data_IF_162173060659
#
_entry.id   IF_162173060659
#
_cell.length_a   1.000
_cell.length_b   1.000
_cell.length_c   1.000
_cell.angle_alpha   90.00
_cell.angle_beta   90.00
_cell.angle_gamma   90.00
#
_symmetry.space_group_name_H-M   'P 1'
#
loop_
_entity.id
_entity.type
_entity.pdbx_description
1 polymer ?
#
# COMPACT_ATOMS: atom_id res chain seq x y z
N UNK A 1 25.67 23.92 21.77
CA UNK A 1 24.31 22.84 22.49
C UNK A 1 24.05 21.98 21.35
N UNK A 2 24.26 20.91 22.30
CA UNK A 2 23.93 19.41 21.72
C UNK A 2 22.30 19.56 21.40
N UNK A 3 22.30 19.65 19.60
CA UNK A 3 20.84 19.38 19.85
C UNK A 3 20.54 17.92 20.44
N UNK A 4 18.97 18.01 21.13
CA UNK A 4 18.57 16.52 21.43
C UNK A 4 17.90 15.81 19.95
N UNK A 5 18.48 14.82 20.28
CA UNK A 5 17.75 13.59 19.34
C UNK A 5 16.19 14.13 18.97
N UNK A 6 15.82 14.04 17.78
CA UNK A 6 14.53 14.14 17.32
C UNK A 6 13.16 12.83 18.31
N UNK A 7 12.30 13.06 18.75
CA UNK A 7 11.40 11.95 19.18
C UNK A 7 11.05 11.31 18.26
N UNK A 8 10.85 11.47 17.03
CA UNK A 8 10.16 11.06 15.86
C UNK A 8 10.40 11.46 14.20
N UNK A 9 10.70 10.75 13.45
CA UNK A 9 11.32 10.80 12.40
C UNK A 9 9.80 10.79 11.01
N UNK A 10 9.38 11.68 10.55
CA UNK A 10 8.57 11.39 9.74
C UNK A 10 9.12 11.47 8.48
N UNK A 11 8.79 10.03 8.06
CA UNK A 11 9.84 9.61 6.41
C UNK A 11 8.35 9.52 5.49
N UNK A 12 8.88 10.29 3.93
CA UNK A 12 7.96 10.76 3.35
C UNK A 12 8.68 10.44 1.77
N UNK A 13 8.13 9.54 1.49
CA UNK A 13 8.76 8.66 -0.28
C UNK A 13 7.68 10.12 -0.74
N UNK A 14 8.58 10.57 -1.79
CA UNK A 14 8.26 11.68 -3.17
C UNK A 14 7.88 11.27 -4.81
N UNK A 15 7.23 10.82 -5.01
CA UNK A 15 6.92 10.36 -6.46
C UNK A 15 6.63 11.35 -7.30
N UNK A 16 5.59 12.14 -6.73
CA UNK A 16 4.71 13.35 -7.22
C UNK A 16 5.12 14.53 -6.75
N UNK A 17 5.71 15.50 -6.94
CA UNK A 17 5.76 16.84 -6.25
C UNK A 17 4.54 17.47 -6.35
N UNK A 18 3.02 17.33 -6.71
CA UNK A 18 2.12 18.13 -6.94
C UNK A 18 1.38 17.73 -5.54
N UNK A 19 1.68 16.79 -4.97
CA UNK A 19 0.65 17.25 -3.77
C UNK A 19 1.17 17.44 -2.53
N UNK A 20 2.63 17.53 -2.48
CA UNK A 20 3.72 18.12 -1.04
C UNK A 20 3.46 19.12 -0.59
N UNK A 21 2.64 20.04 -0.99
CA UNK A 21 2.25 21.20 -0.02
C UNK A 21 1.48 21.39 0.71
N UNK A 22 0.70 20.34 0.34
CA UNK A 22 -0.88 19.98 1.37
C UNK A 22 -0.25 19.42 2.88
N UNK A 23 0.66 18.09 2.05
CA UNK A 23 1.31 17.53 3.20
C UNK A 23 2.29 18.70 4.39
N UNK A 24 3.51 19.57 3.52
CA UNK A 24 3.59 20.80 4.03
C UNK A 24 2.63 21.58 5.35
N UNK A 25 2.24 21.85 4.33
CA UNK A 25 1.50 22.48 5.11
C UNK A 25 0.54 22.24 6.37
N UNK A 26 -0.37 20.58 6.09
CA UNK A 26 -0.64 19.82 7.35
C UNK A 26 0.46 19.56 8.67
N UNK A 27 2.11 19.58 7.93
CA UNK A 27 3.23 19.50 8.96
C UNK A 27 3.33 20.95 9.92
N UNK A 28 3.69 21.81 9.04
CA UNK A 28 3.35 23.15 9.64
C UNK A 28 2.16 23.63 10.82
N UNK A 29 1.20 22.83 10.54
CA UNK A 29 -0.23 22.89 11.38
C UNK A 29 -0.07 22.46 12.78
N UNK A 30 1.20 21.18 12.57
CA UNK A 30 0.98 19.70 14.17
C UNK A 30 1.02 20.96 15.38
N UNK A 31 0.06 20.30 16.56
CA UNK A 31 0.33 20.90 17.70
C UNK A 31 1.44 20.12 18.25
N UNK A 32 1.67 18.99 17.92
CA UNK A 32 3.41 18.20 18.87
C UNK A 32 4.77 19.66 18.14
N UNK A 33 5.40 19.70 19.24
CA UNK A 33 6.42 20.50 19.11
C UNK A 33 7.38 19.97 17.90
N UNK A 34 7.56 21.27 16.87
CA UNK A 34 8.28 20.60 15.24
C UNK A 34 9.92 20.41 16.01
N UNK A 35 10.46 21.20 17.11
CA UNK A 35 11.78 20.97 17.72
C UNK A 35 12.01 19.44 17.75
N UNK A 36 11.33 18.99 17.89
CA UNK A 36 11.16 17.26 18.65
C UNK A 36 10.86 16.60 17.26
N UNK A 37 10.61 17.06 16.23
CA UNK A 37 10.36 16.43 15.02
C UNK A 37 11.63 16.71 14.25
N UNK A 38 12.02 15.49 13.29
CA UNK A 38 12.59 15.16 11.79
C UNK A 38 11.91 15.15 10.92
N UNK A 39 11.38 16.20 9.64
CA UNK A 39 11.30 15.37 8.39
C UNK A 39 12.22 15.43 7.38
N UNK A 40 11.84 13.94 6.91
CA UNK A 40 12.40 13.65 5.55
C UNK A 40 12.18 13.14 4.73
N UNK A 41 11.98 14.01 3.52
CA UNK A 41 11.62 14.06 2.26
C UNK A 41 12.61 13.06 1.33
N UNK A 42 12.30 11.76 0.81
CA UNK A 42 12.92 11.33 -0.08
C UNK A 42 12.32 11.09 -1.24
N UNK A 43 13.10 11.59 -2.08
CA UNK A 43 12.87 11.32 -3.66
C UNK A 43 13.19 10.33 -4.65
N UNK A 44 11.99 9.84 -5.14
CA UNK A 44 12.37 8.59 -5.96
C UNK A 44 13.00 9.27 -7.55
N UNK A 45 12.95 10.46 -7.91
CA UNK A 45 13.21 10.91 -8.97
C UNK A 45 14.55 12.28 -9.18
N UNK A 46 13.83 13.28 -9.75
CA UNK A 46 14.23 14.56 -10.35
C UNK A 46 13.83 15.22 -9.12
N UNK A 47 15.09 15.39 -8.40
CA UNK A 47 14.91 16.15 -6.93
C UNK A 47 15.07 18.07 -7.43
N UNK A 48 15.36 18.69 -8.40
CA UNK A 48 15.19 20.09 -8.60
C UNK A 48 13.96 20.61 -8.08
N UNK A 49 12.70 20.37 -8.74
CA UNK A 49 11.60 21.05 -8.46
C UNK A 49 11.23 20.64 -6.87
N UNK A 50 11.47 19.78 -6.07
CA UNK A 50 11.42 19.30 -4.42
C UNK A 50 12.19 20.46 -4.12
N UNK A 51 13.40 21.13 -4.23
CA UNK A 51 14.31 22.22 -3.39
C UNK A 51 13.74 23.23 -3.78
N UNK A 52 13.23 23.33 -4.61
CA UNK A 52 12.29 24.99 -4.96
C UNK A 52 10.71 24.85 -4.12
N UNK A 53 9.78 23.56 -3.95
CA UNK A 53 9.19 23.50 -3.22
C UNK A 53 9.12 23.71 -2.06
N UNK A 54 10.28 22.98 -1.23
CA UNK A 54 10.37 22.79 -0.04
C UNK A 54 11.02 24.33 1.00
N UNK A 55 11.54 25.14 -0.30
CA UNK A 55 12.40 26.09 0.41
C UNK A 55 11.58 26.89 1.25
N UNK A 56 10.46 27.42 0.71
CA UNK A 56 9.79 28.24 1.73
C UNK A 56 9.56 27.69 3.24
N UNK A 57 9.29 26.33 3.43
CA UNK A 57 9.12 25.71 4.59
C UNK A 57 10.61 25.47 5.54
N UNK A 58 11.67 25.47 4.89
CA UNK A 58 12.75 25.52 5.52
C UNK A 58 12.95 26.19 7.10
N UNK A 59 12.43 27.98 6.98
CA UNK A 59 12.84 28.47 8.05
C UNK A 59 11.80 27.61 9.23
N UNK A 60 10.29 27.29 9.36
CA UNK A 60 9.74 26.93 10.12
C UNK A 60 9.62 25.33 10.12
N UNK A 61 10.08 24.20 9.42
CA UNK A 61 9.80 22.53 9.45
C UNK A 61 11.38 22.37 9.49
N UNK A 62 11.92 21.23 10.31
CA UNK A 62 13.33 20.76 10.34
C UNK A 62 13.34 19.37 8.78
N UNK A 63 12.85 20.29 8.08
CA UNK A 63 13.29 19.50 7.04
C UNK A 63 14.76 19.12 6.63
N UNK A 64 14.71 17.76 6.10
CA UNK A 64 15.98 17.14 5.33
C UNK A 64 15.63 16.46 4.05
N UNK A 65 15.76 16.92 2.42
CA UNK A 65 15.69 16.43 1.70
C UNK A 65 17.22 15.50 1.50
N UNK A 66 16.52 14.22 1.17
CA UNK A 66 17.45 12.66 1.04
C UNK A 66 17.54 11.91 -0.43
N UNK A 67 18.55 12.35 -1.07
CA UNK A 67 18.53 11.84 -2.58
C UNK A 67 18.78 10.35 -2.03
N UNK A 68 17.86 9.74 -2.67
CA UNK A 68 18.29 8.24 -2.60
C UNK A 68 18.72 7.82 -4.14
N UNK A 69 19.75 6.97 -3.50
CA UNK A 69 20.70 6.03 -5.20
C UNK A 69 19.79 4.95 -5.40
N UNK A 70 18.94 4.72 -5.41
CA UNK A 70 17.49 4.13 -5.83
C UNK A 70 16.69 4.82 -6.48
N UNK A 71 15.88 3.69 -7.50
CA UNK A 71 14.62 4.23 -8.20
C UNK A 71 13.13 3.73 -7.91
N UNK A 72 13.08 2.97 -6.42
CA UNK A 72 11.66 2.57 -6.09
C UNK A 72 11.21 3.46 -4.94
N UNK A 73 10.18 3.49 -4.69
CA UNK A 73 9.57 4.00 -3.64
C UNK A 73 9.99 3.33 -1.80
N UNK A 74 10.48 1.71 -2.12
CA UNK A 74 10.65 0.98 -0.99
C UNK A 74 12.09 1.09 -0.87
N UNK A 75 13.04 1.22 -1.53
CA UNK A 75 14.54 1.72 -1.42
C UNK A 75 14.68 3.33 -0.58
N UNK A 76 13.80 4.20 -1.43
CA UNK A 76 13.30 5.75 -0.79
C UNK A 76 13.09 5.69 0.62
N UNK A 77 12.02 4.70 1.10
CA UNK A 77 11.32 4.33 1.76
C UNK A 77 13.05 4.01 3.31
N UNK A 78 13.99 3.08 2.72
CA UNK A 78 14.77 2.56 3.53
C UNK A 78 15.67 3.69 3.24
N UNK A 79 16.76 4.36 2.47
CA UNK A 79 17.39 5.35 2.66
C UNK A 79 16.54 6.48 3.41
N UNK A 80 15.57 6.83 3.73
CA UNK A 80 14.80 7.41 4.79
C UNK A 80 14.96 7.28 6.32
N UNK A 81 15.10 5.69 6.37
CA UNK A 81 14.84 5.10 7.93
C UNK A 81 16.00 5.40 7.81
N UNK A 82 17.32 5.04 7.30
CA UNK A 82 18.71 4.68 7.20
C UNK A 82 19.30 6.49 7.96
N UNK A 83 18.43 7.85 6.89
CA UNK A 83 18.73 9.14 7.73
C UNK A 83 18.46 9.38 9.01
N UNK A 84 17.19 8.56 9.29
CA UNK A 84 16.15 8.85 10.75
C UNK A 84 17.31 8.95 12.00
N UNK A 85 17.30 9.81 12.59
CA UNK A 85 17.66 9.74 14.22
C UNK A 85 16.86 9.77 15.01
N UNK A 86 14.98 9.97 15.08
CA UNK A 86 14.25 9.67 15.66
C UNK A 86 13.95 8.16 15.98
N UNK A 87 13.31 8.23 17.51
CA UNK A 87 13.20 6.97 18.39
C UNK A 87 12.10 6.39 17.50
N UNK A 88 10.98 6.87 16.86
CA UNK A 88 9.83 6.38 16.02
C UNK A 88 9.93 6.79 14.98
N UNK A 89 9.47 6.31 14.06
CA UNK A 89 9.38 6.38 12.73
C UNK A 89 7.75 6.46 12.19
N UNK A 90 7.69 7.26 11.31
CA UNK A 90 5.89 7.90 10.79
C UNK A 90 6.38 7.69 9.71
N UNK A 91 5.53 7.01 8.52
CA UNK A 91 5.49 6.77 7.53
C UNK A 91 4.16 7.57 6.88
N UNK A 92 4.57 8.44 6.08
CA UNK A 92 3.64 9.35 5.67
C UNK A 92 3.56 9.37 4.23
N UNK A 93 2.24 9.18 3.11
CA UNK A 93 2.60 9.18 1.82
C UNK A 93 2.37 10.70 1.40
N UNK A 94 3.10 11.37 0.20
CA UNK A 94 2.99 12.72 -0.10
C UNK A 94 1.52 13.38 -0.44
N UNK A 95 0.45 12.32 -1.17
CA UNK A 95 -1.09 12.54 -1.19
C UNK A 95 -1.83 13.24 0.25
N UNK A 96 -1.45 12.93 1.35
CA UNK A 96 -2.12 13.29 2.12
C UNK A 96 -1.77 14.67 2.99
N UNK A 97 -2.48 15.13 3.70
CA UNK A 97 -2.64 16.27 4.19
C UNK A 97 -2.72 16.00 5.64
N UNK A 98 -2.06 15.90 6.73
CA UNK A 98 -1.67 15.75 8.08
C UNK A 98 -3.12 16.59 8.88
N UNK A 99 -3.76 16.10 9.66
CA UNK A 99 -4.51 16.79 10.69
C UNK A 99 -3.57 17.58 11.84
N UNK A 100 -4.23 18.99 12.74
CA UNK A 100 -2.87 19.05 13.52
C UNK A 100 -2.76 18.38 15.01
N UNK A 101 -3.63 17.44 15.21
CA UNK A 101 -2.87 16.58 15.85
C UNK A 101 -2.29 15.06 15.59
N UNK A 102 -2.21 14.80 14.52
CA UNK A 102 -1.46 13.87 13.99
C UNK A 102 -0.29 13.14 14.37
N UNK A 103 1.02 13.78 14.86
CA UNK A 103 1.96 13.66 15.44
C UNK A 103 1.59 13.06 17.03
N UNK A 104 1.11 13.65 17.37
CA UNK A 104 0.86 14.04 18.85
C UNK A 104 0.37 12.68 19.32
N UNK A 105 -0.89 12.38 18.37
CA UNK A 105 -1.63 10.68 18.65
C UNK A 105 -0.59 9.70 17.79
N UNK A 106 -0.10 9.93 17.48
CA UNK A 106 0.76 8.57 17.58
C UNK A 106 1.94 8.32 18.16
N UNK A 107 2.62 9.41 19.22
CA UNK A 107 3.39 9.74 20.12
C UNK A 107 2.82 8.70 21.40
N UNK A 108 1.38 9.23 21.75
CA UNK A 108 0.63 9.07 22.82
C UNK A 108 0.20 7.40 23.00
N UNK A 109 0.10 7.12 21.76
CA UNK A 109 0.05 5.03 21.36
C UNK A 109 1.29 4.72 21.80
N UNK A 110 2.41 5.29 21.28
CA UNK A 110 3.69 4.34 21.66
C UNK A 110 3.88 4.66 23.05
N UNK A 111 3.88 5.88 23.79
CA UNK A 111 3.65 5.92 25.40
C UNK A 111 2.80 5.37 25.94
N UNK A 112 1.86 4.70 25.40
CA UNK A 112 0.60 3.80 26.31
C UNK A 112 1.63 2.68 26.23
N UNK A 113 1.64 2.44 24.85
CA UNK A 113 2.42 0.48 24.63
C UNK A 113 3.39 0.49 23.71
N UNK A 114 4.49 0.35 24.74
CA UNK A 114 5.32 0.54 23.97
C UNK A 114 5.85 -0.68 22.87
N UNK A 115 6.53 -0.66 21.92
CA UNK A 115 6.45 -2.10 20.90
C UNK A 115 5.36 -2.07 20.19
N UNK A 116 4.55 -1.46 19.97
CA UNK A 116 3.51 -1.32 18.79
C UNK A 116 3.29 -0.49 17.66
N UNK A 117 3.14 -1.02 16.45
CA UNK A 117 2.62 -0.50 15.66
C UNK A 117 1.38 0.16 15.76
N UNK A 118 1.12 1.78 15.29
CA UNK A 118 0.40 2.44 15.21
C UNK A 118 -0.02 3.10 13.74
N UNK A 119 -1.72 2.52 13.69
CA UNK A 119 -2.07 2.81 12.51
C UNK A 119 -2.79 3.89 12.52
N UNK A 120 -2.84 4.86 11.59
CA UNK A 120 -3.75 6.16 11.16
C UNK A 120 -4.66 6.02 10.74
N UNK A 121 -5.77 6.82 10.64
CA UNK A 121 -6.80 6.77 9.74
C UNK A 121 -6.54 7.86 8.75
N UNK A 122 -7.37 7.69 7.59
CA UNK A 122 -7.57 8.54 6.55
C UNK A 122 -9.17 8.87 6.53
N UNK A 123 -9.23 10.49 6.54
CA UNK A 123 -10.77 11.25 5.45
C UNK A 123 -10.58 11.22 3.93
N UNK A 124 -10.78 10.05 3.04
CA UNK A 124 -10.71 10.31 1.87
C UNK A 124 -11.41 11.48 1.86
N UNK A 125 -11.03 12.52 0.37
CA UNK A 125 -11.62 13.30 -0.20
C UNK A 125 -11.70 13.30 -1.54
N UNK A 126 -12.65 13.58 -2.24
CA UNK A 126 -12.62 13.36 -3.60
C UNK A 126 -13.01 14.77 -3.99
N UNK A 127 -12.04 15.26 -5.05
CA UNK A 127 -12.31 16.50 -5.55
C UNK A 127 -13.64 16.85 -6.59
N UNK A 128 -13.91 16.06 -6.93
CA UNK A 128 -15.14 15.76 -7.83
C UNK A 128 -16.65 15.58 -7.43
N UNK A 129 -17.93 15.61 -8.16
CA UNK A 129 -19.12 14.98 -7.83
C UNK A 129 -18.88 13.61 -7.55
N UNK A 130 -19.72 13.01 -6.71
CA UNK A 130 -19.67 11.43 -6.07
C UNK A 130 -19.82 10.65 -7.40
N UNK A 131 -18.96 9.98 -8.14
CA UNK A 131 -19.39 8.95 -9.41
C UNK A 131 -19.55 7.91 -8.63
N UNK A 132 -19.44 6.60 -9.22
CA UNK A 132 -19.98 5.18 -8.59
C UNK A 132 -18.73 4.85 -8.21
N UNK A 133 -17.32 4.72 -8.74
CA UNK A 133 -16.06 4.35 -8.38
C UNK A 133 -15.81 5.12 -7.12
N UNK A 134 -15.74 6.75 -7.00
CA UNK A 134 -15.69 7.30 -5.87
C UNK A 134 -16.75 7.03 -4.31
N UNK A 135 -17.72 6.62 -4.83
CA UNK A 135 -18.83 6.08 -3.62
C UNK A 135 -18.28 4.36 -3.05
N UNK A 136 -17.81 4.45 -4.23
CA UNK A 136 -17.46 2.14 -3.84
C UNK A 136 -16.03 2.08 -3.04
N UNK A 137 -15.23 2.97 -3.16
CA UNK A 137 -13.81 3.32 -2.51
C UNK A 137 -13.99 3.57 -1.48
N UNK A 138 -14.69 5.15 -1.31
CA UNK A 138 -15.52 5.60 0.26
C UNK A 138 -15.59 4.66 1.07
N UNK A 139 -17.27 3.65 0.57
CA UNK A 139 -17.50 2.61 1.29
C UNK A 139 -16.76 1.29 1.72
N UNK A 140 -15.07 1.20 0.98
CA UNK A 140 -14.88 0.32 1.31
C UNK A 140 -13.43 0.91 2.39
N UNK A 141 -13.05 2.33 2.46
CA UNK A 141 -12.45 2.65 3.36
C UNK A 141 -13.23 2.73 4.56
N UNK A 142 -13.95 3.09 4.56
CA UNK A 142 -15.31 3.83 5.86
C UNK A 142 -15.40 1.97 6.54
N UNK A 143 -15.86 0.92 5.55
CA UNK A 143 -15.99 -0.09 6.15
C UNK A 143 -14.16 -0.86 6.98
N UNK A 144 -13.41 -0.79 6.29
CA UNK A 144 -12.41 -1.11 6.67
C UNK A 144 -11.70 -0.43 8.10
N UNK A 145 -12.08 0.94 8.06
CA UNK A 145 -11.44 1.94 9.57
C UNK A 145 -12.65 1.59 11.06
N UNK A 146 -13.98 1.38 10.43
CA UNK A 146 -15.04 0.58 10.92
C UNK A 146 -14.64 -0.70 11.75
N UNK A 147 -14.15 -1.47 11.30
CA UNK A 147 -13.71 -2.43 11.52
C UNK A 147 -12.80 -2.70 12.35
N UNK A 148 -11.89 -2.00 12.44
CA UNK A 148 -10.44 -1.33 13.17
C UNK A 148 -10.85 -0.90 14.72
N UNK A 149 -12.28 -0.17 14.03
CA UNK A 149 -12.24 0.66 15.81
C UNK A 149 -13.47 -0.30 16.56
N UNK A 150 -13.76 -1.58 15.97
CA UNK A 150 -14.73 -2.64 17.05
C UNK A 150 -13.71 -3.56 17.80
N UNK A 151 -14.19 -3.19 19.40
CA UNK A 151 -13.41 -4.08 20.30
C UNK A 151 -13.23 -5.30 19.96
N UNK A 152 -12.15 -5.81 20.26
CA UNK A 152 -11.92 -7.61 20.06
C UNK A 152 -11.66 -7.48 18.07
N UNK A 153 -11.19 -6.48 17.56
CA UNK A 153 -11.03 -6.59 16.40
C UNK A 153 -9.25 -7.19 15.99
N UNK A 154 -9.16 -8.67 15.49
CA UNK A 154 -7.95 -9.13 15.21
C UNK A 154 -7.78 -8.58 14.02
N UNK A 155 -6.09 -7.97 14.93
CA UNK A 155 -5.49 -7.18 13.39
C UNK A 155 -4.74 -8.43 12.17
N UNK A 156 -4.76 -7.82 11.03
CA UNK A 156 -4.19 -8.60 10.08
C UNK A 156 -3.03 -7.89 9.63
N UNK A 157 -1.96 -8.61 8.87
CA UNK A 157 -0.98 -7.72 7.87
C UNK A 157 -1.50 -7.04 6.77
N UNK A 158 -2.93 -7.42 6.42
CA UNK A 158 -3.79 -6.22 5.53
C UNK A 158 -4.45 -5.00 5.98
N UNK A 159 -4.39 -4.73 7.42
CA UNK A 159 -4.60 -3.26 8.01
C UNK A 159 -4.09 -2.27 8.32
N UNK A 160 -2.76 -2.72 8.17
CA UNK A 160 -1.67 -1.60 7.43
C UNK A 160 -1.87 -0.42 6.85
N UNK A 161 -2.60 0.73 6.99
CA UNK A 161 -2.86 1.64 6.13
C UNK A 161 -1.44 2.31 5.55
N UNK A 162 -1.38 2.15 4.00
CA UNK A 162 0.06 2.81 3.40
C UNK A 162 0.31 4.37 3.83
N UNK A 163 1.50 4.69 4.06
CA UNK A 163 1.48 6.48 4.20
C UNK A 163 0.61 6.61 4.95
N UNK A 164 0.31 5.94 6.66
CA UNK A 164 -0.29 7.01 7.57
C UNK A 164 0.14 5.51 8.57
N UNK A 165 1.14 5.46 8.99
CA UNK A 165 1.54 4.48 10.41
C UNK A 165 2.78 4.96 10.88
N UNK A 166 2.87 4.44 12.32
CA UNK A 166 4.26 4.45 12.84
C UNK A 166 4.69 3.21 14.14
N UNK A 167 5.94 3.67 13.64
CA UNK A 167 6.48 1.57 14.39
C UNK A 167 7.62 2.42 15.41
N UNK A 168 8.33 1.70 16.01
CA UNK A 168 9.69 2.13 16.90
C UNK A 168 11.08 1.63 16.39
N UNK A 169 11.58 2.55 15.73
CA UNK A 169 12.84 2.68 14.93
C UNK A 169 13.63 1.69 15.38
N UNK A 170 13.93 0.70 16.70
CA UNK A 170 14.49 -0.69 17.28
C UNK A 170 13.48 -1.81 16.71
N UNK A 171 12.11 -1.54 17.15
CA UNK A 171 11.38 -2.67 16.54
C UNK A 171 11.21 -3.07 15.09
N UNK A 172 11.00 -1.95 14.16
CA UNK A 172 11.55 -1.75 12.74
C UNK A 172 12.86 -2.89 11.93
N UNK A 173 14.43 -2.01 12.79
CA UNK A 173 15.24 -2.30 11.95
C UNK A 173 15.37 -4.55 12.80
N UNK A 174 14.64 -4.54 14.11
CA UNK A 174 15.09 -5.96 14.24
C UNK A 174 14.11 -6.64 13.58
N UNK A 175 12.71 -6.36 13.01
CA UNK A 175 12.06 -6.78 11.84
C UNK A 175 12.45 -6.81 10.39
N UNK A 176 13.83 -6.25 10.32
CA UNK A 176 14.45 -6.12 9.04
C UNK A 176 14.39 -4.96 7.76
N UNK A 177 13.59 -4.32 8.51
CA UNK A 177 13.23 -3.18 7.05
C UNK A 177 12.22 -3.80 6.36
N UNK A 178 12.23 -2.71 5.13
CA UNK A 178 11.15 -2.86 4.23
C UNK A 178 12.08 -3.77 3.47
N UNK A 179 11.30 -4.96 2.69
CA UNK A 179 11.83 -6.05 1.49
C UNK A 179 11.82 -5.15 0.27
N UNK A 180 13.12 -4.91 -0.42
CA UNK A 180 13.10 -4.39 -1.70
C UNK A 180 12.19 -5.15 -2.75
N UNK A 181 12.29 -6.63 -2.27
CA UNK A 181 11.30 -7.61 -3.54
C UNK A 181 10.03 -7.38 -3.28
N UNK A 182 9.76 -6.39 -2.40
CA UNK A 182 7.81 -6.32 -2.47
C UNK A 182 7.81 -4.61 -3.03
N UNK A 183 7.98 -4.31 -4.35
CA UNK A 183 8.02 -3.19 -4.59
C UNK A 183 6.56 -2.29 -4.77
N UNK A 184 5.23 -3.22 -4.77
CA UNK A 184 3.79 -3.24 -4.14
C UNK A 184 3.78 -3.95 -3.15
N UNK A 185 3.00 -3.15 -1.63
CA UNK A 185 2.81 -3.85 -0.72
C UNK A 185 3.62 -4.22 0.72
N UNK A 186 5.26 -3.54 0.21
CA UNK A 186 6.04 -3.73 1.33
C UNK A 186 5.16 -3.81 2.63
N UNK A 187 4.88 -2.91 2.82
CA UNK A 187 4.06 -2.69 4.11
C UNK A 187 3.39 -3.52 4.72
N UNK A 188 2.59 -4.35 3.61
CA UNK A 188 1.82 -5.55 3.91
C UNK A 188 2.45 -6.42 4.42
N UNK A 189 3.82 -6.72 3.98
CA UNK A 189 4.80 -7.63 4.05
C UNK A 189 5.76 -7.38 5.61
N UNK A 190 5.84 -6.26 5.58
CA UNK A 190 7.00 -6.03 6.94
C UNK A 190 5.44 -5.90 7.94
N UNK A 191 4.37 -5.52 8.33
CA UNK A 191 3.38 -5.93 8.86
C UNK A 191 3.17 -7.19 9.18
N UNK A 192 3.27 -8.52 8.53
CA UNK A 192 3.51 -9.88 8.41
C UNK A 192 4.70 -10.11 9.45
N UNK A 193 5.68 -9.49 9.11
CA UNK A 193 6.94 -10.00 10.09
C UNK A 193 6.58 -8.89 11.46
N UNK A 194 6.17 -8.05 11.57
CA UNK A 194 5.87 -7.20 12.71
C UNK A 194 4.64 -8.42 13.47
N UNK A 195 3.88 -8.87 13.13
CA UNK A 195 2.21 -9.58 13.72
C UNK A 195 3.16 -10.81 14.17
N UNK A 196 4.07 -11.53 13.27
CA UNK A 196 4.81 -12.54 13.42
C UNK A 196 5.96 -12.69 14.56
N UNK A 197 6.91 -11.66 15.13
CA UNK A 197 7.43 -10.61 16.00
C UNK A 197 6.68 -10.75 16.85
N UNK A 198 5.67 -10.43 17.15
CA UNK A 198 4.66 -10.65 18.47
C UNK A 198 4.20 -8.72 18.79
N UNK A 199 4.69 -7.98 17.82
CA UNK A 199 4.21 -6.59 17.72
C UNK A 199 2.86 -6.14 18.07
N UNK A 200 1.98 -5.74 18.80
CA UNK A 200 0.93 -5.56 18.56
C UNK A 200 0.56 -4.13 18.02
N UNK A 201 -0.50 -4.58 17.46
CA UNK A 201 -1.33 -3.55 16.31
C UNK A 201 -2.43 -2.41 17.30
N UNK A 202 -2.41 -1.02 17.06
CA UNK A 202 -3.37 -0.52 17.72
C UNK A 202 -3.73 0.82 16.08
N UNK A 203 -4.95 0.63 16.14
CA UNK A 203 -5.84 2.11 15.07
C UNK A 203 -5.60 3.68 15.98
N UNK A 204 -4.92 4.34 15.80
CA UNK A 204 -5.50 5.64 16.04
C UNK A 204 -6.03 6.58 15.83
N UNK A 205 -7.42 6.53 16.18
CA UNK A 205 -8.18 7.26 14.85
C UNK A 205 -8.30 8.88 15.13
N UNK A 206 -7.48 9.65 16.12
CA UNK A 206 -6.76 10.91 16.27
C UNK A 206 -6.02 10.95 15.43
N UNK A 207 -5.10 9.67 14.96
CA UNK A 207 -3.93 10.24 14.28
C UNK A 207 -4.28 10.26 12.41
N UNK A 208 -5.19 11.48 12.25
CA UNK A 208 -6.07 11.16 11.11
C UNK A 208 -4.96 12.31 9.99
N UNK A 209 -5.21 11.81 8.89
CA UNK A 209 -5.03 12.75 7.76
C UNK A 209 -6.01 13.00 6.45
N UNK A 210 -6.13 13.77 6.19
CA UNK A 210 -7.37 14.19 4.61
C UNK A 210 -6.05 13.30 3.46
N UNK A 211 -6.71 12.35 2.60
CA UNK A 211 -6.04 11.83 1.73
C UNK A 211 -7.22 12.24 0.52
N UNK A 212 -6.31 12.91 -0.38
CA UNK A 212 -6.48 13.35 -1.52
C UNK A 212 -6.67 12.57 -2.37
N UNK A 213 -7.91 11.37 -3.07
CA UNK A 213 -7.69 10.26 -3.69
C UNK A 213 -8.21 10.60 -5.53
N UNK A 214 -7.48 10.84 -6.38
CA UNK A 214 -7.45 11.16 -7.98
C UNK A 214 -8.12 9.66 -8.80
N UNK A 215 -8.46 8.55 -7.97
CA UNK A 215 -8.43 6.88 -8.45
C UNK A 215 -9.17 7.35 -10.05
N UNK A 216 -8.90 7.28 -10.91
CA UNK A 216 -9.70 6.55 -12.10
C UNK A 216 -9.50 5.02 -12.35
N UNK A 217 -10.60 4.59 -13.07
CA UNK A 217 -10.72 3.11 -13.62
C UNK A 217 -9.61 2.25 -13.84
N UNK A 218 -8.58 3.11 -14.48
CA UNK A 218 -7.51 2.53 -15.14
C UNK A 218 -6.96 2.53 -13.60
N UNK A 219 -6.98 3.05 -13.07
CA UNK A 219 -5.55 3.32 -11.96
C UNK A 219 -6.77 1.66 -10.75
N UNK A 220 -7.70 1.80 -11.17
CA UNK A 220 -7.91 0.96 -9.70
C UNK A 220 -8.15 -0.76 -10.38
N UNK A 221 -7.59 -0.62 -11.69
CA UNK A 221 -7.39 -1.72 -12.16
C UNK A 221 -6.13 -2.41 -12.14
N UNK A 222 -5.44 -1.13 -11.96
CA UNK A 222 -3.93 -1.34 -12.36
C UNK A 222 -3.82 -1.71 -10.75
N UNK A 223 -4.29 -0.80 -9.98
CA UNK A 223 -3.92 -1.70 -8.37
C UNK A 223 -4.51 -2.98 -8.29
N UNK A 224 -5.29 -3.63 -8.77
CA UNK A 224 -6.22 -4.64 -8.61
C UNK A 224 -5.32 -5.76 -9.39
N UNK A 225 -4.28 -5.49 -10.23
CA UNK A 225 -3.42 -6.21 -10.56
C UNK A 225 -2.23 -6.80 -9.82
N UNK A 226 -1.55 -5.19 -9.53
CA UNK A 226 -0.53 -5.75 -8.38
C UNK A 226 -0.76 -6.01 -7.42
N UNK A 227 -2.06 -6.07 -6.75
CA UNK A 227 -2.72 -7.11 -5.35
C UNK A 227 -2.72 -8.51 -6.19
N UNK A 228 -2.92 -8.54 -7.06
CA UNK A 228 -2.64 -9.70 -7.81
C UNK A 228 -1.32 -10.42 -7.50
N UNK A 229 0.05 -9.70 -8.07
CA UNK A 229 1.00 -10.12 -8.05
C UNK A 229 1.93 -10.12 -6.66
N UNK A 230 1.25 -9.30 -6.01
CA UNK A 230 1.76 -9.26 -4.39
C UNK A 230 1.36 -10.67 -3.71
N UNK A 231 -0.29 -10.96 -3.82
CA UNK A 231 -0.73 -12.06 -3.54
C UNK A 231 -0.17 -13.24 -3.39
N UNK A 232 0.37 -13.28 -4.94
CA UNK A 232 1.55 -14.49 -5.20
C UNK A 232 2.52 -14.40 -4.79
N UNK A 233 3.71 -13.62 -4.55
CA UNK A 233 4.85 -13.38 -3.97
C UNK A 233 4.54 -13.33 -2.65
N UNK A 234 3.42 -12.67 -2.24
CA UNK A 234 3.60 -13.25 -0.69
C UNK A 234 3.20 -15.01 -0.33
N UNK A 235 2.62 -15.52 -1.25
CA UNK A 235 2.15 -16.94 -0.82
C UNK A 235 3.58 -17.75 -1.53
N UNK A 236 4.27 -17.16 -2.43
CA UNK A 236 5.47 -17.96 -2.42
C UNK A 236 6.76 -17.47 -1.41
N UNK A 237 6.30 -16.37 -0.72
CA UNK A 237 7.60 -16.61 0.58
C UNK A 237 6.71 -16.97 1.68
N UNK A 238 5.95 -17.32 1.86
CA UNK A 238 5.25 -17.35 2.95
C UNK A 238 4.06 -18.16 3.25
N UNK A 239 4.52 -20.04 2.75
CA UNK A 239 3.25 -20.79 2.17
C UNK A 239 2.61 -21.28 3.41
N UNK A 240 2.58 -20.87 4.81
CA UNK A 240 1.62 -20.79 5.31
C UNK A 240 0.13 -20.04 5.60
N UNK A 241 0.36 -19.08 4.64
CA UNK A 241 -0.70 -17.99 4.31
C UNK A 241 -1.58 -18.77 3.64
N UNK A 242 -2.21 -19.71 4.17
CA UNK A 242 -3.65 -19.91 3.31
C UNK A 242 -4.02 -18.71 2.09
N UNK A 243 -4.36 -19.91 1.20
CA UNK A 243 -4.42 -19.56 -0.53
C UNK A 243 -5.13 -18.18 -0.54
N UNK A 244 -4.54 -16.97 -1.03
CA UNK A 244 -5.28 -15.86 -0.85
C UNK A 244 -6.58 -15.54 -2.43
N UNK A 245 -7.37 -15.65 -2.10
CA UNK A 245 -8.98 -15.73 -2.89
C UNK A 245 -9.36 -14.16 -3.67
N UNK A 246 -9.54 -13.89 -4.24
CA UNK A 246 -9.84 -12.70 -4.63
C UNK A 246 -10.96 -12.41 -3.97
N UNK A 247 -11.72 -13.19 -3.30
CA UNK A 247 -13.05 -12.98 -2.37
C UNK A 247 -12.79 -12.20 -1.14
N UNK A 248 -11.30 -13.24 -0.71
CA UNK A 248 -10.86 -12.16 0.53
C UNK A 248 -10.54 -10.74 0.00
N UNK A 249 -10.10 -10.30 -1.03
CA UNK A 249 -10.03 -8.79 -1.16
C UNK A 249 -11.26 -8.06 -1.78
N UNK A 250 -12.07 -8.56 -2.44
CA UNK A 250 -13.30 -7.73 -3.26
C UNK A 250 -14.89 -8.77 -2.21
N UNK A 251 -14.33 -9.05 -1.32
CA UNK A 251 -15.48 -9.92 -0.28
C UNK A 251 -16.31 -11.18 -1.30
N UNK A 252 -17.02 -11.51 -0.28
CA UNK A 252 -17.46 -13.09 -0.94
C UNK A 252 -18.45 -12.80 -1.81
N UNK A 253 -18.81 -13.65 -3.05
CA UNK A 253 -19.78 -13.31 -3.66
C UNK A 253 -21.17 -14.05 -2.76
N UNK A 254 -22.24 -13.40 -3.14
CA UNK A 254 -23.87 -13.62 -2.37
C UNK A 254 -24.45 -14.73 -3.17
N UNK A 255 -23.86 -15.15 -4.18
CA UNK A 255 -24.46 -15.89 -5.07
C UNK A 255 -23.60 -17.08 -5.62
N UNK A 256 -24.28 -18.25 -5.44
CA UNK A 256 -23.52 -19.76 -5.89
C UNK A 256 -23.93 -19.98 -7.43
N UNK A 257 -24.44 -19.60 -8.33
CA UNK A 257 -24.53 -19.40 -9.44
C UNK A 257 -23.11 -19.44 -10.48
N UNK A 258 -21.77 -18.94 -9.65
CA UNK A 258 -20.37 -17.87 -10.61
C UNK A 258 -19.56 -18.84 -10.35
N UNK A 259 -19.70 -20.15 -10.01
CA UNK A 259 -18.21 -20.91 -10.08
C UNK A 259 -17.91 -20.89 -12.11
N UNK A 260 -18.76 -20.82 -12.58
CA UNK A 260 -18.65 -21.30 -14.54
C UNK A 260 -18.16 -19.75 -14.94
N UNK A 261 -18.71 -18.55 -14.03
CA UNK A 261 -18.32 -17.02 -14.40
C UNK A 261 -16.48 -17.41 -14.32
N UNK A 262 -16.44 -17.14 -12.64
CA UNK A 262 -15.28 -17.25 -12.34
C UNK A 262 -14.29 -18.17 -13.16
N UNK A 263 -14.36 -19.43 -13.30
CA UNK A 263 -13.45 -20.45 -14.19
C UNK A 263 -13.15 -19.36 -15.75
N UNK A 264 -14.29 -19.05 -16.50
CA UNK A 264 -13.52 -18.30 -17.37
C UNK A 264 -13.71 -16.90 -17.21
N UNK A 265 -13.69 -16.12 -16.20
CA UNK A 265 -12.58 -15.17 -15.95
C UNK A 265 -11.26 -15.52 -15.47
N UNK A 266 -10.83 -16.49 -14.95
CA UNK A 266 -9.78 -17.15 -14.76
C UNK A 266 -9.31 -17.60 -15.60
N UNK A 267 -9.34 -18.47 -16.62
CA UNK A 267 -9.09 -18.87 -17.97
C UNK A 267 -8.76 -17.81 -18.67
N UNK A 268 -9.43 -17.01 -18.48
CA UNK A 268 -9.19 -15.38 -19.69
C UNK A 268 -8.24 -14.96 -18.91
N UNK A 269 -7.67 -14.69 -17.80
CA UNK A 269 -6.69 -14.21 -16.93
C UNK A 269 -5.46 -14.32 -17.28
N UNK A 270 -5.27 -16.08 -17.44
CA UNK A 270 -4.17 -16.88 -17.21
C UNK A 270 -3.81 -17.34 -18.82
N UNK A 271 -4.54 -17.21 -19.64
CA UNK A 271 -4.73 -16.78 -21.29
C UNK A 271 -3.47 -16.18 -21.72
N UNK A 272 -2.03 -16.37 -21.93
CA UNK A 272 -0.87 -15.63 -22.42
C UNK A 272 -0.89 -15.04 -23.33
N UNK A 273 -1.93 -15.36 -24.54
CA UNK A 273 -2.61 -14.36 -25.58
C UNK A 273 -3.15 -13.27 -25.37
N UNK A 274 -3.33 -12.01 -25.44
CA UNK A 274 -3.79 -10.84 -25.30
C UNK A 274 -5.17 -10.81 -25.94
N UNK A 275 -6.10 -11.22 -26.24
CA UNK A 275 -7.46 -11.12 -26.67
C UNK A 275 -7.90 -11.00 -25.24
N UNK A 276 -7.70 -11.61 -23.80
CA UNK A 276 -8.28 -11.29 -22.39
C UNK A 276 -8.44 -9.93 -22.01
N UNK A 277 -7.16 -9.07 -21.88
CA UNK A 277 -6.75 -7.58 -21.65
C UNK A 277 -7.84 -7.23 -22.69
N UNK A 278 -7.63 -7.80 -24.12
CA UNK A 278 -8.43 -6.14 -24.84
C UNK A 278 -9.97 -6.29 -24.06
N UNK A 279 -10.67 -7.87 -24.32
CA UNK A 279 -11.70 -7.67 -23.37
C UNK A 279 -12.02 -6.95 -22.96
N UNK A 280 -11.19 -7.08 -21.39
CA UNK A 280 -11.83 -6.44 -20.25
C UNK A 280 -11.90 -4.74 -20.48
N UNK A 281 -10.62 -4.67 -21.09
CA UNK A 281 -10.22 -3.04 -21.55
C UNK A 281 -11.58 -2.68 -22.32
N UNK A 282 -12.10 -3.40 -23.17
CA UNK A 282 -13.28 -2.62 -24.02
C UNK A 282 -14.88 -2.68 -22.97
N UNK A 283 -14.41 -3.85 -22.05
CA UNK A 283 -15.92 -3.82 -20.62
C UNK A 283 -15.75 -2.48 -19.98
N UNK A 284 -14.35 -2.30 -20.08
CA UNK A 284 -14.05 -1.12 -18.84
C UNK A 284 -14.50 -0.14 -19.39
N UNK A 285 -14.74 -0.08 -20.61
CA UNK A 285 -15.13 1.56 -21.37
C UNK A 285 -16.53 1.53 -21.48
N UNK A 286 -17.34 0.52 -21.09
CA UNK A 286 -18.61 0.69 -20.94
C UNK A 286 -19.02 1.12 -19.67
N UNK A 287 -17.79 1.25 -18.54
CA UNK A 287 -18.60 1.44 -17.40
C UNK A 287 -19.14 3.15 -16.99
N UNK A 288 -18.50 3.62 -17.89
CA UNK A 288 -19.09 5.28 -17.62
C UNK A 288 -20.25 5.39 -18.25
N UNK A 289 -20.10 4.53 -19.28
CA UNK A 289 -21.73 4.58 -20.39
C UNK A 289 -23.19 4.01 -19.00
N UNK A 290 -22.51 3.20 -18.33
CA UNK A 290 -23.61 2.15 -17.07
C UNK A 290 -23.29 3.49 -16.10
N UNK A 291 -22.89 4.39 -15.60
CA UNK A 291 -22.45 5.18 -14.47
C UNK A 291 -23.68 6.54 -15.27
N UNK A 292 -23.72 6.77 -15.90
CA UNK A 292 -24.57 7.84 -17.22
C UNK A 292 -25.74 7.52 -17.48
N UNK A 293 -25.86 6.50 -17.52
CA UNK A 293 -27.60 5.50 -17.58
C UNK A 293 -27.98 5.58 -15.93
N UNK A 294 -27.25 6.05 -15.11
CA UNK A 294 -27.29 5.62 -13.29
C UNK A 294 -27.92 3.85 -13.05
N UNK A 295 -27.16 2.97 -13.64
CA UNK A 295 -27.45 1.78 -13.18
C UNK A 295 -26.13 1.08 -12.51
N UNK A 296 -26.17 1.50 -11.09
CA UNK A 296 -25.48 0.97 -10.08
C UNK A 296 -25.12 -0.20 -9.89
N UNK A 297 -26.06 -1.10 -10.50
CA UNK A 297 -26.49 -2.47 -9.87
C UNK A 297 -25.49 -2.86 -11.00
N UNK A 298 -25.61 -2.46 -11.82
CA UNK A 298 -24.77 -3.53 -13.09
C UNK A 298 -23.17 -2.62 -13.41
N UNK A 299 -23.25 -1.48 -12.97
CA UNK A 299 -21.91 -0.79 -12.85
C UNK A 299 -21.18 -1.93 -11.68
N UNK A 300 -21.93 -2.02 -10.75
CA UNK A 300 -20.85 -2.49 -9.60
C UNK A 300 -20.79 -4.12 -9.94
N UNK A 301 -21.39 -4.90 -10.89
CA UNK A 301 -21.52 -6.28 -11.09
C UNK A 301 -20.16 -6.28 -11.90
N UNK A 302 -19.70 -5.45 -13.03
CA UNK A 302 -19.22 -5.23 -14.20
C UNK A 302 -17.43 -4.61 -13.44
N UNK A 303 -17.70 -3.63 -12.60
CA UNK A 303 -16.55 -3.25 -12.68
C UNK A 303 -15.64 -4.34 -11.30
N UNK A 304 -16.43 -4.59 -10.51
CA UNK A 304 -16.16 -6.21 -9.33
C UNK A 304 -15.57 -7.13 -10.76
N UNK A 305 -16.19 -7.64 -11.90
CA UNK A 305 -16.07 -8.67 -12.73
C UNK A 305 -14.64 -8.30 -13.42
N UNK A 306 -14.52 -6.92 -13.41
CA UNK A 306 -12.72 -6.85 -14.31
C UNK A 306 -12.02 -6.64 -12.86
N UNK A 307 -12.51 -5.80 -11.93
CA UNK A 307 -11.05 -6.04 -11.01
C UNK A 307 -10.63 -7.74 -10.37
N UNK A 308 -11.40 -8.51 -10.52
CA UNK A 308 -11.29 -9.61 -10.34
C UNK A 308 -10.59 -10.56 -11.48
N UNK A 309 -10.69 -10.35 -12.79
CA UNK A 309 -10.22 -10.43 -13.81
C UNK A 309 -8.13 -9.62 -13.97
N UNK A 310 -8.51 -8.40 -13.12
CA UNK A 310 -7.12 -7.78 -13.29
C UNK A 310 -6.38 -8.31 -12.09
N UNK A 311 -7.36 -8.43 -11.09
CA UNK A 311 -5.63 -9.57 -10.06
C UNK A 311 -5.56 -10.55 -10.31
N UNK A 312 -6.58 -11.63 -11.07
CA UNK A 312 -6.19 -12.79 -11.97
C UNK A 312 -4.56 -12.94 -12.92
N UNK A 313 -4.96 -11.85 -13.56
CA UNK A 313 -4.01 -11.53 -14.65
C UNK A 313 -2.60 -11.15 -13.74
N UNK A 314 -2.49 -10.42 -12.69
CA UNK A 314 -1.41 -9.84 -11.58
C UNK A 314 -0.79 -11.04 -11.26
N UNK A 315 -1.54 -12.24 -10.53
CA UNK A 315 -0.89 -13.69 -10.69
C UNK A 315 -0.01 -14.36 -11.68
N UNK A 316 -0.95 -14.09 -12.76
CA UNK A 316 -0.42 -14.52 -14.17
C UNK A 316 1.27 -14.36 -14.27
N UNK A 317 0.98 -12.93 -14.59
CA UNK A 317 2.34 -12.40 -14.52
C UNK A 317 3.15 -12.41 -13.48
N UNK A 318 2.68 -12.40 -12.23
CA UNK A 318 4.22 -13.31 -11.38
C UNK A 318 4.55 -14.00 -11.56
N UNK A 319 3.97 -15.09 -11.60
CA UNK A 319 3.98 -16.62 -11.80
C UNK A 319 5.07 -16.87 -13.10
N UNK A 320 4.32 -16.03 -14.13
CA UNK A 320 5.63 -16.06 -15.55
C UNK A 320 6.61 -15.49 -15.16
N UNK A 321 7.13 -14.22 -14.01
CA UNK A 321 8.23 -14.13 -13.44
C UNK A 321 9.17 -14.44 -12.70
N UNK A 322 8.56 -15.12 -11.69
CA UNK A 322 8.68 -16.18 -10.87
C UNK A 322 9.58 -17.71 -11.76
N UNK A 323 8.61 -18.16 -12.88
CA UNK A 323 9.56 -19.09 -13.32
C UNK A 323 10.52 -18.57 -14.61
N UNK A 324 10.69 -17.42 -14.88
CA UNK A 324 11.78 -17.00 -15.46
C UNK A 324 13.20 -16.58 -14.75
N UNK A 325 12.75 -16.29 -13.48
CA UNK A 325 13.58 -16.26 -12.24
C UNK A 325 14.64 -17.46 -12.10
N UNK A 326 13.65 -18.60 -11.97
CA UNK A 326 14.18 -19.35 -11.80
C UNK A 326 14.99 -20.17 -12.71
N UNK A 327 13.84 -20.43 -14.19
CA UNK A 327 14.35 -21.01 -15.50
C UNK A 327 15.91 -20.33 -15.51
N UNK A 328 16.49 -18.89 -15.33
CA UNK A 328 18.00 -18.32 -15.08
C UNK A 328 18.61 -18.76 -14.19
N UNK A 329 18.25 -19.14 -13.43
CA UNK A 329 18.91 -19.64 -12.09
C UNK A 329 19.91 -21.28 -12.38
N UNK A 330 19.17 -21.96 -13.48
CA UNK A 330 19.63 -23.17 -13.56
C UNK A 330 19.99 -23.42 -15.18
N UNK A 331 20.72 -22.39 -15.89
CA UNK A 331 21.20 -21.59 -16.88
C UNK A 331 22.83 -22.44 -16.63
N UNK A 332 23.19 -22.99 -15.68
CA UNK A 332 24.68 -23.64 -15.36
C UNK A 332 24.19 -25.50 -15.29
N UNK A 333 24.47 -25.97 -16.14
CA UNK A 333 23.91 -27.16 -16.07
C UNK A 333 25.01 -28.43 -15.80
N UNK A 334 25.68 -28.36 -14.31
CA UNK A 334 26.07 -29.57 -13.24
C UNK A 334 25.56 -29.51 -12.33
N UNK A 335 25.07 -29.96 -12.00
CA UNK A 335 24.54 -31.35 -10.71
C UNK A 335 23.18 -30.61 -10.43
N UNK A 336 22.11 -31.15 -10.78
CA UNK A 336 21.35 -32.23 -9.69
C UNK A 336 20.13 -32.58 -10.37
N UNK A 337 19.98 -33.92 -10.77
CA UNK A 337 18.80 -34.88 -11.06
C UNK A 337 17.78 -34.70 -10.07
N UNK A 338 16.55 -33.67 -10.29
CA UNK A 338 15.33 -34.38 -9.97
C UNK A 338 14.36 -33.53 -11.14
N UNK A 339 13.59 -35.15 -11.04
CA UNK A 339 12.85 -35.03 -12.44
C UNK A 339 11.30 -34.01 -12.39
N UNK A 340 11.26 -33.10 -13.23
CA UNK A 340 10.52 -32.21 -13.56
C UNK A 340 8.77 -32.60 -13.65
N UNK A 341 8.71 -33.96 -13.32
CA UNK A 341 7.45 -34.55 -13.57
C UNK A 341 6.55 -34.74 -12.31
N UNK A 342 6.81 -33.80 -11.19
CA UNK A 342 6.29 -34.16 -9.96
C UNK A 342 5.79 -32.83 -9.51
N UNK A 343 5.30 -31.79 -10.04
CA UNK A 343 4.75 -30.31 -9.69
C UNK A 343 3.08 -30.76 -10.18
N UNK A 344 2.51 -31.66 -9.55
CA UNK A 344 0.72 -31.55 -9.80
C UNK A 344 0.63 -30.46 -8.71
N UNK A 345 -0.13 -29.81 -8.96
CA UNK A 345 -0.84 -27.94 -8.51
C UNK A 345 -1.90 -28.97 -7.95
N UNK A 346 -2.42 -29.45 -6.90
CA UNK A 346 -3.64 -29.85 -6.38
C UNK A 346 -4.35 -27.82 -5.97
N UNK A 347 -5.65 -28.08 -7.33
CA UNK A 347 -6.25 -27.00 -6.95
C UNK A 347 -7.50 -26.83 -6.60
#
# INVERSE_FOLDING_TARGET
>A
MTSARPIISVIIPVDDSGALLRLLDGLRAQTYPLHQVEILIVATGDTDDLVELCRPYGAELPLRLIEPGGQTIVEALNCGVAAASGKLLLFLDNHVEPTPPLIEAHIQMHQARPGCVVIGAYTITFPDAAGFLTITLRSWWEDRFYAMRRSGHRYSYRDIVDGNFSVETGVFTRAGGFDPAFEFGAEYELALRLIKAGSPFIFAVEAKCNYYETYDLEQAFHRACQEGQLNLLMGCRYPELESMSPDTYFGKPRFSRKHRLHRVVHTLAFSQSGPGEFVATCLGRLLPLIEKARLRRQWRLLFRSLCIFWYWRGMAKEADRQLEISGSRQGNPAQTGVDASEIELDL
#
